data_IF_460124007003
#
_entry.id   IF_460124007003
#
_cell.length_a   1.000
_cell.length_b   1.000
_cell.length_c   1.000
_cell.angle_alpha   90.00
_cell.angle_beta   90.00
_cell.angle_gamma   90.00
#
_symmetry.space_group_name_H-M   'P 1'
#
loop_
_entity.id
_entity.type
_entity.pdbx_description
1 polymer ?
#
# COMPACT_ATOMS: atom_id res chain seq x y z
N UNK A 1 22.50 5.92 -18.04
CA UNK A 1 21.16 6.48 -18.10
C UNK A 1 20.01 5.35 -18.93
N UNK A 2 19.17 4.66 -18.34
CA UNK A 2 18.01 3.76 -19.16
C UNK A 2 17.24 4.90 -19.32
N UNK A 3 16.88 4.91 -20.56
CA UNK A 3 16.22 6.14 -21.40
C UNK A 3 14.68 5.63 -21.15
N UNK A 4 13.95 6.59 -21.31
CA UNK A 4 12.55 6.73 -21.62
C UNK A 4 11.84 5.86 -22.72
N UNK A 5 12.69 5.03 -23.24
CA UNK A 5 12.54 4.48 -24.43
C UNK A 5 11.13 3.46 -24.40
N UNK A 6 10.70 3.21 -23.82
CA UNK A 6 9.10 2.88 -23.48
C UNK A 6 8.35 2.72 -22.58
N UNK A 7 7.34 3.98 -23.53
CA UNK A 7 6.26 4.41 -22.65
C UNK A 7 4.92 4.10 -22.57
N UNK A 8 5.81 2.56 -22.70
CA UNK A 8 4.01 1.65 -22.56
C UNK A 8 3.95 0.72 -21.52
N UNK A 9 5.01 0.55 -20.35
CA UNK A 9 4.93 0.09 -19.26
C UNK A 9 5.08 1.14 -18.13
N UNK A 10 5.14 0.68 -16.94
CA UNK A 10 5.44 1.33 -15.14
C UNK A 10 6.94 0.91 -15.90
N UNK A 11 7.61 2.05 -14.95
CA UNK A 11 9.14 2.25 -15.16
C UNK A 11 9.69 2.19 -13.61
N UNK A 12 10.62 1.32 -13.27
CA UNK A 12 10.74 1.48 -11.95
C UNK A 12 12.51 2.14 -11.94
N UNK A 13 12.63 2.94 -11.03
CA UNK A 13 13.98 3.62 -10.72
C UNK A 13 14.53 3.42 -9.28
N UNK A 14 15.06 3.06 -9.33
CA UNK A 14 16.21 2.43 -8.15
C UNK A 14 17.07 3.98 -7.62
N UNK A 15 16.62 4.33 -6.62
CA UNK A 15 17.69 5.08 -5.93
C UNK A 15 18.89 4.53 -5.00
N UNK A 16 18.88 3.75 -4.59
CA UNK A 16 19.45 2.62 -3.67
C UNK A 16 19.47 1.30 -3.55
N UNK A 17 20.05 0.42 -3.20
CA UNK A 17 19.93 -0.85 -2.91
C UNK A 17 20.01 -1.15 -1.40
N UNK A 18 18.66 -1.26 -0.52
CA UNK A 18 19.18 -1.84 0.68
C UNK A 18 19.47 -3.44 1.00
N UNK A 19 20.17 -3.60 1.97
CA UNK A 19 19.99 -5.25 2.63
C UNK A 19 18.68 -5.44 2.77
N UNK A 20 17.88 -6.17 2.56
CA UNK A 20 16.43 -6.52 3.12
C UNK A 20 16.68 -7.99 3.80
N UNK A 21 16.08 -8.14 4.62
CA UNK A 21 15.71 -9.49 5.64
C UNK A 21 14.32 -10.05 6.07
N UNK A 22 14.06 -10.93 5.49
CA UNK A 22 12.02 -11.42 5.42
C UNK A 22 11.75 -10.22 5.40
N UNK A 23 11.68 -9.38 3.85
CA UNK A 23 11.00 -7.99 3.85
C UNK A 23 9.25 -8.28 3.82
N UNK A 24 8.59 -7.45 4.42
CA UNK A 24 7.05 -7.33 4.93
C UNK A 24 6.77 -6.34 3.85
N UNK A 25 6.17 -6.74 2.90
CA UNK A 25 5.41 -5.09 1.31
C UNK A 25 4.29 -4.77 2.63
N UNK A 26 3.98 -3.39 2.79
CA UNK A 26 3.03 -2.54 3.46
C UNK A 26 2.62 -1.46 1.95
N UNK A 27 1.76 -1.82 2.02
CA UNK A 27 1.12 -1.25 0.58
C UNK A 27 0.21 0.51 1.44
N UNK A 28 0.51 1.59 1.36
CA UNK A 28 -1.22 2.60 1.43
C UNK A 28 -1.11 3.70 0.19
N UNK A 29 -1.77 3.53 -0.56
CA UNK A 29 -2.21 4.29 -1.47
C UNK A 29 -3.38 5.27 -1.19
N UNK A 30 -3.45 6.52 -1.78
CA UNK A 30 -4.79 7.16 -2.15
C UNK A 30 -5.92 6.62 -2.50
N UNK A 31 -7.32 6.79 -1.80
CA UNK A 31 -8.17 6.28 -1.77
C UNK A 31 -9.24 6.66 -0.47
N UNK A 32 -10.63 5.83 -0.33
CA UNK A 32 -11.56 6.17 0.40
C UNK A 32 -10.86 6.76 2.08
N UNK A 33 -11.13 7.91 2.29
CA UNK A 33 -11.08 8.74 3.02
C UNK A 33 -8.82 9.00 3.20
N UNK A 34 -8.44 8.61 2.35
CA UNK A 34 -7.31 8.48 2.36
C UNK A 34 -6.64 8.03 3.57
N UNK A 35 -7.11 6.93 4.02
CA UNK A 35 -6.84 6.10 4.98
C UNK A 35 -5.35 5.20 4.64
N UNK A 36 -5.89 4.41 3.55
CA UNK A 36 -3.90 3.77 3.69
C UNK A 36 -3.10 5.06 3.22
N UNK A 37 -2.73 5.54 2.77
CA UNK A 37 -2.28 6.81 1.98
C UNK A 37 -1.33 7.26 3.58
N UNK A 38 -2.41 7.73 4.28
CA UNK A 38 -2.38 8.34 5.82
C UNK A 38 -1.28 7.40 6.51
N UNK A 39 -2.25 6.21 6.81
CA UNK A 39 -1.41 5.06 7.40
C UNK A 39 0.21 4.52 7.00
N UNK A 40 0.09 4.42 5.67
CA UNK A 40 1.67 4.33 5.19
C UNK A 40 2.57 5.45 5.62
N UNK A 41 2.05 6.87 5.84
CA UNK A 41 2.89 8.16 5.97
C UNK A 41 3.38 7.83 7.54
N UNK A 42 2.21 7.65 8.26
CA UNK A 42 2.65 7.40 9.70
C UNK A 42 3.66 6.02 9.69
N UNK A 43 3.77 5.15 9.25
CA UNK A 43 4.92 4.12 8.99
C UNK A 43 6.10 4.59 8.82
N UNK A 44 6.11 5.23 7.81
CA UNK A 44 7.26 6.16 7.40
C UNK A 44 7.92 6.87 8.46
N UNK A 45 7.34 8.37 9.14
CA UNK A 45 7.39 8.54 9.57
C UNK A 45 8.15 8.05 10.96
N UNK A 46 7.15 6.77 11.61
CA UNK A 46 7.95 6.13 12.60
C UNK A 46 8.92 5.67 12.63
N UNK A 47 8.96 4.87 11.71
CA UNK A 47 10.47 4.07 11.53
C UNK A 47 11.48 4.79 10.77
N UNK A 48 10.99 6.41 10.64
CA UNK A 48 12.22 7.15 9.91
C UNK A 48 12.95 6.48 8.37
N UNK A 49 11.72 6.04 8.02
CA UNK A 49 11.84 5.31 6.49
C UNK A 49 12.69 5.64 5.55
N UNK A 50 13.68 4.84 4.85
CA UNK A 50 14.34 5.35 3.75
C UNK A 50 13.71 5.19 2.51
N UNK A 51 13.80 6.58 1.51
CA UNK A 51 13.06 6.05 0.10
C UNK A 51 14.44 5.30 -0.85
N UNK A 52 14.10 4.42 -1.39
CA UNK A 52 15.51 3.44 -1.93
C UNK A 52 14.11 3.12 -3.54
N UNK A 53 13.36 3.12 -3.92
CA UNK A 53 13.12 3.05 -5.35
C UNK A 53 11.36 4.09 -5.37
N UNK A 54 11.53 4.18 -6.92
CA UNK A 54 9.84 5.06 -7.95
C UNK A 54 9.79 4.09 -8.47
N UNK A 55 8.24 4.03 -8.62
CA UNK A 55 7.75 3.50 -9.98
C UNK A 55 7.00 5.13 -10.39
N UNK A 56 6.53 5.08 -11.65
CA UNK A 56 6.40 5.95 -12.62
C UNK A 56 5.28 4.90 -13.77
N UNK A 57 4.47 5.35 -14.14
CA UNK A 57 3.68 4.71 -15.21
C UNK A 57 2.88 5.90 -16.64
N UNK A 58 2.99 5.64 -17.53
CA UNK A 58 2.40 6.40 -18.31
C UNK A 58 0.98 5.86 -18.15
N UNK A 59 0.28 5.45 -17.23
CA UNK A 59 -1.24 5.13 -16.81
C UNK A 59 -1.35 6.09 -15.55
N UNK A 60 -0.75 6.92 -15.46
CA UNK A 60 -0.78 8.00 -14.56
C UNK A 60 -1.45 9.24 -15.22
N UNK A 61 -2.01 9.71 -14.18
CA UNK A 61 -2.86 10.83 -14.86
C UNK A 61 -1.58 12.04 -15.37
N UNK A 62 -2.10 12.99 -16.67
CA UNK A 62 -1.13 13.71 -17.29
C UNK A 62 -0.73 15.13 -16.32
N UNK A 63 -0.60 15.01 -15.21
CA UNK A 63 -0.44 16.49 -14.42
C UNK A 63 1.16 16.17 -13.99
N UNK A 64 1.87 17.54 -13.79
CA UNK A 64 2.97 17.85 -12.86
C UNK A 64 2.75 17.72 -11.82
N UNK A 65 3.21 17.60 -10.48
CA UNK A 65 3.87 17.91 -9.23
C UNK A 65 4.57 19.29 -8.58
N UNK A 66 4.45 19.86 -7.94
CA UNK A 66 5.33 20.88 -7.80
C UNK A 66 5.76 21.07 -6.52
N UNK A 67 6.42 20.58 -6.11
CA UNK A 67 7.57 20.55 -4.36
C UNK A 67 6.95 22.22 -3.90
N UNK A 68 7.53 22.08 -2.84
CA UNK A 68 7.88 23.29 -2.01
C UNK A 68 8.63 24.94 -2.45
N UNK A 69 9.68 24.08 -3.43
CA UNK A 69 10.97 24.68 -3.70
C UNK A 69 10.74 24.99 -5.27
N UNK A 70 9.44 24.76 -5.95
CA UNK A 70 9.07 24.87 -6.88
C UNK A 70 9.92 23.91 -8.16
N UNK A 71 10.00 22.50 -7.76
CA UNK A 71 10.77 21.41 -8.53
C UNK A 71 9.93 20.84 -9.22
N UNK A 72 9.54 20.69 -10.47
CA UNK A 72 8.64 19.87 -10.89
C UNK A 72 9.01 18.34 -11.10
N UNK A 73 7.74 17.59 -10.64
CA UNK A 73 8.12 15.78 -11.07
C UNK A 73 7.00 15.10 -11.75
N UNK A 74 7.06 13.86 -12.10
CA UNK A 74 6.00 13.35 -12.39
C UNK A 74 5.29 12.20 -11.34
N UNK A 75 3.94 12.28 -11.30
CA UNK A 75 3.28 11.08 -10.51
C UNK A 75 3.71 9.94 -10.43
N UNK A 76 4.38 9.39 -9.11
CA UNK A 76 4.54 8.15 -9.08
C UNK A 76 4.48 7.59 -7.57
N UNK A 77 4.52 5.91 -7.56
CA UNK A 77 4.69 5.74 -6.28
C UNK A 77 6.07 5.36 -6.05
N UNK A 78 6.22 5.67 -4.56
CA UNK A 78 7.48 5.60 -3.71
C UNK A 78 7.49 4.50 -2.81
N UNK A 79 8.87 3.53 -2.99
CA UNK A 79 9.22 2.56 -1.85
C UNK A 79 10.24 3.18 -0.84
N UNK A 80 9.85 2.91 0.16
CA UNK A 80 10.70 3.02 1.53
C UNK A 80 11.33 1.41 2.28
N UNK A 81 12.27 1.66 2.47
CA UNK A 81 12.56 0.76 3.56
C UNK A 81 12.52 0.78 5.20
N UNK A 82 12.42 0.54 6.06
CA UNK A 82 12.79 0.36 7.65
C UNK A 82 13.56 -1.14 8.15
N UNK A 83 14.41 -1.17 8.41
CA UNK A 83 14.83 -2.17 8.89
C UNK A 83 14.47 -2.49 10.48
N UNK A 84 13.67 -3.45 10.76
CA UNK A 84 13.03 -4.19 11.79
C UNK A 84 13.82 -5.47 12.42
N UNK A 85 14.11 -5.92 13.60
CA UNK A 85 14.87 -6.59 14.48
C UNK A 85 14.49 -8.53 13.60
N UNK A 86 13.18 -8.72 13.35
CA UNK A 86 12.88 -9.78 12.87
C UNK A 86 12.54 -9.86 11.02
N UNK A 87 11.76 -8.74 10.92
CA UNK A 87 11.53 -8.48 9.47
C UNK A 87 11.67 -6.74 8.58
N UNK A 88 12.34 -6.58 7.86
CA UNK A 88 12.16 -5.14 6.94
C UNK A 88 11.06 -4.79 7.05
N UNK A 89 10.43 -3.96 6.54
CA UNK A 89 9.53 -3.35 6.29
C UNK A 89 10.20 -2.85 4.62
N UNK A 90 8.97 -3.06 3.73
CA UNK A 90 9.09 -2.07 2.62
C UNK A 90 7.83 -1.42 1.87
N UNK A 91 7.57 -0.29 2.42
CA UNK A 91 6.81 0.51 2.44
C UNK A 91 6.26 1.24 1.15
N UNK A 92 5.16 1.39 0.08
CA UNK A 92 4.88 1.86 -0.67
C UNK A 92 3.62 2.76 -0.36
N UNK A 93 4.13 3.91 -0.73
CA UNK A 93 2.71 4.81 -0.91
C UNK A 93 2.95 5.36 -2.37
N UNK A 94 2.13 6.44 -2.34
CA UNK A 94 1.78 7.50 -3.55
C UNK A 94 1.13 8.46 -3.80
N UNK A 95 0.89 9.40 -4.61
CA UNK A 95 0.04 10.74 -4.48
C UNK A 95 -0.81 10.60 -5.43
N UNK A 96 -1.18 9.68 -6.02
CA UNK A 96 -2.56 8.68 -7.09
C UNK A 96 -2.38 7.82 -7.24
N UNK A 97 -3.30 7.11 -8.29
CA UNK A 97 -3.40 6.11 -8.59
C UNK A 97 -4.29 5.80 -9.82
N UNK A 98 -4.07 5.14 -11.08
CA UNK A 98 -4.37 5.53 -12.22
C UNK A 98 -5.87 5.59 -12.04
N UNK A 99 -6.42 6.44 -13.72
CA UNK A 99 -7.54 6.60 -13.46
C UNK A 99 -8.79 5.44 -13.53
N UNK A 100 -9.61 5.66 -12.55
CA UNK A 100 -11.02 5.02 -11.98
C UNK A 100 -11.47 4.13 -13.50
N UNK A 101 -11.81 4.46 -14.67
CA UNK A 101 -11.92 3.63 -15.60
C UNK A 101 -11.00 2.92 -16.29
N UNK A 102 -9.89 3.49 -16.31
CA UNK A 102 -8.89 2.38 -16.78
C UNK A 102 -8.12 1.21 -16.20
N UNK A 103 -9.32 0.54 -16.43
CA UNK A 103 -8.86 -1.10 -15.33
C UNK A 103 -7.89 -1.54 -15.75
N UNK A 104 -7.21 -1.72 -17.29
CA UNK A 104 -6.04 -2.57 -17.54
C UNK A 104 -4.69 -1.84 -17.14
N UNK A 105 -4.57 -0.38 -16.66
CA UNK A 105 -4.14 0.12 -16.12
C UNK A 105 -3.54 -0.04 -14.95
N UNK A 106 -4.39 -0.35 -13.52
CA UNK A 106 -4.64 -0.66 -12.83
C UNK A 106 -4.03 -2.04 -12.28
N UNK A 107 -4.57 -3.05 -13.33
CA UNK A 107 -3.65 -4.54 -13.31
C UNK A 107 -2.60 -4.54 -13.92
N UNK A 108 -2.18 -3.96 -14.70
CA UNK A 108 -0.07 -3.76 -14.84
C UNK A 108 0.60 -2.96 -14.14
N UNK A 109 -0.05 -1.90 -13.19
CA UNK A 109 0.38 -1.09 -12.24
C UNK A 109 0.83 -1.95 -11.05
N UNK A 110 -0.15 -2.56 -10.84
CA UNK A 110 -0.46 -3.69 -9.43
C UNK A 110 0.68 -4.89 -10.03
N UNK A 111 0.35 -5.23 -11.15
CA UNK A 111 1.46 -6.73 -11.39
C UNK A 111 2.98 -6.01 -11.47
N UNK A 112 3.31 -4.96 -12.09
CA UNK A 112 4.40 -4.56 -11.60
C UNK A 112 5.49 -4.02 -10.66
N UNK A 113 4.19 -3.96 -9.61
CA UNK A 113 4.04 -3.39 -8.04
C UNK A 113 4.76 -5.14 -7.33
N UNK A 114 4.08 -5.49 -7.64
CA UNK A 114 4.30 -6.94 -7.26
C UNK A 114 5.52 -7.74 -7.79
N UNK A 115 5.85 -7.67 -9.24
CA UNK A 115 7.24 -8.16 -9.62
C UNK A 115 8.57 -7.63 -8.78
N UNK A 116 8.37 -6.23 -8.61
CA UNK A 116 9.53 -5.25 -7.86
C UNK A 116 9.53 -6.01 -6.77
N UNK A 117 8.12 -6.29 -5.42
CA UNK A 117 8.38 -6.65 -4.37
C UNK A 117 8.77 -8.00 -4.05
N UNK A 118 8.79 -8.86 -5.42
CA UNK A 118 9.12 -10.35 -5.36
C UNK A 118 10.54 -10.39 -5.45
N UNK A 119 11.27 -9.43 -6.09
CA UNK A 119 12.51 -9.21 -6.79
C UNK A 119 13.17 -9.27 -5.20
N UNK A 120 12.28 -8.65 -4.05
CA UNK A 120 13.20 -8.16 -2.76
C UNK A 120 13.34 -9.16 -1.67
N UNK A 121 12.42 -9.86 -2.04
CA UNK A 121 12.12 -11.47 -1.70
C UNK A 121 10.78 -10.90 -0.88
N UNK A 122 9.92 -10.35 -0.74
CA UNK A 122 8.89 -10.07 0.29
C UNK A 122 7.81 -11.61 -0.30
N UNK A 123 7.91 -11.89 0.87
CA UNK A 123 6.77 -13.48 0.88
C UNK A 123 5.25 -12.80 1.80
N UNK A 124 5.01 -11.62 1.91
CA UNK A 124 3.49 -11.49 3.00
C UNK A 124 3.70 -10.04 2.53
N UNK A 125 2.33 -9.59 2.16
CA UNK A 125 1.86 -8.15 1.32
C UNK A 125 1.03 -8.16 2.29
N UNK A 126 0.98 -6.57 2.99
CA UNK A 126 -0.07 -5.81 3.56
C UNK A 126 -0.96 -4.42 2.86
N UNK A 127 -2.21 -4.65 2.62
CA UNK A 127 -2.99 -3.40 1.50
C UNK A 127 -3.65 -2.89 2.93
N UNK A 128 -3.90 -1.61 2.50
CA UNK A 128 -4.41 -0.55 3.81
C UNK A 128 -5.34 0.60 3.12
N UNK A 129 -6.29 0.72 3.23
CA UNK A 129 -7.40 1.24 2.70
C UNK A 129 -8.34 1.80 4.04
N UNK A 130 -9.39 2.53 3.21
CA UNK A 130 -10.63 2.95 3.79
C UNK A 130 -12.01 1.94 2.83
N UNK A 131 -12.50 1.86 3.86
CA UNK A 131 -14.32 1.35 3.48
C UNK A 131 -15.11 2.20 4.22
N UNK A 132 -16.75 2.31 3.82
CA UNK A 132 -17.44 3.05 3.86
C UNK A 132 -18.33 2.69 5.39
N UNK A 133 -18.55 3.86 6.27
CA UNK A 133 -19.20 3.05 7.81
C UNK A 133 -20.60 2.87 6.81
N UNK A 134 -21.29 1.59 7.81
CA UNK A 134 -22.48 0.94 7.39
C UNK A 134 -22.97 0.98 8.80
N UNK A 135 -21.99 1.21 9.71
CA UNK A 135 -22.66 1.65 11.14
C UNK A 135 -22.08 2.40 12.14
N UNK A 136 -22.55 2.87 13.10
CA UNK A 136 -21.41 3.90 13.91
C UNK A 136 -20.53 3.59 14.91
N UNK A 137 -19.76 2.67 14.11
CA UNK A 137 -18.56 1.77 14.92
C UNK A 137 -16.78 1.87 13.78
N UNK A 138 -16.34 2.51 14.70
CA UNK A 138 -14.90 2.83 14.26
C UNK A 138 -14.15 1.34 14.77
N UNK A 139 -13.75 0.73 13.57
CA UNK A 139 -13.31 -0.47 13.57
C UNK A 139 -12.21 -0.57 12.27
N UNK A 140 -11.26 -1.72 12.20
CA UNK A 140 -10.49 -2.51 10.82
C UNK A 140 -11.41 -3.74 10.89
N UNK A 141 -11.86 -3.94 9.57
CA UNK A 141 -11.80 -4.84 8.83
C UNK A 141 -10.57 -5.21 7.90
N UNK A 142 -10.82 -6.55 7.90
CA UNK A 142 -10.09 -7.46 7.18
C UNK A 142 -10.20 -8.67 6.14
N UNK A 143 -9.46 -8.16 4.85
CA UNK A 143 -9.46 -9.54 4.05
C UNK A 143 -8.13 -10.32 4.00
N UNK A 144 -7.91 -11.64 3.83
CA UNK A 144 -6.76 -12.49 3.21
C UNK A 144 -6.98 -13.49 1.82
N UNK A 145 -5.70 -13.59 1.90
CA UNK A 145 -5.55 -14.40 0.71
C UNK A 145 -5.79 -15.90 1.20
N UNK A 146 -6.07 -16.34 2.76
CA UNK A 146 -6.52 -17.60 3.06
C UNK A 146 -7.12 -17.73 4.12
N UNK A 147 -8.46 -18.55 4.56
CA UNK A 147 -8.40 -18.54 5.72
C UNK A 147 -8.29 -18.38 7.16
N UNK A 148 -7.33 -18.78 7.16
CA UNK A 148 -5.93 -19.02 8.34
C UNK A 148 -5.83 -17.57 8.24
N UNK A 149 -5.12 -17.00 7.59
CA UNK A 149 -5.06 -15.65 7.57
C UNK A 149 -6.06 -14.62 8.61
N UNK A 150 -6.87 -15.06 7.74
CA UNK A 150 -8.24 -14.23 8.10
C UNK A 150 -8.72 -14.36 9.69
N UNK A 151 -8.67 -15.59 10.14
CA UNK A 151 -8.93 -16.11 11.46
C UNK A 151 -7.99 -15.30 12.65
N UNK A 152 -6.26 -15.48 12.08
CA UNK A 152 -5.34 -14.72 12.80
C UNK A 152 -5.60 -13.46 13.27
N UNK A 153 -6.09 -12.82 12.34
CA UNK A 153 -6.19 -11.40 12.30
C UNK A 153 -7.53 -10.74 13.02
N UNK A 154 -8.42 -11.93 12.69
CA UNK A 154 -9.59 -11.71 13.79
C UNK A 154 -9.03 -11.43 15.22
N UNK A 155 -8.53 -12.92 15.57
CA UNK A 155 -7.91 -13.30 16.92
C UNK A 155 -7.38 -11.56 17.48
N UNK A 156 -6.58 -11.30 17.02
CA UNK A 156 -6.15 -9.74 17.17
C UNK A 156 -6.96 -8.70 16.82
N UNK A 157 -8.22 -8.94 16.99
CA UNK A 157 -9.29 -7.38 16.75
C UNK A 157 -9.92 -7.21 15.54
N UNK A 158 -9.43 -7.50 14.50
CA UNK A 158 -9.85 -7.55 13.57
C UNK A 158 -11.37 -7.92 12.61
N UNK A 159 -12.30 -7.37 11.95
CA UNK A 159 -13.69 -7.68 11.78
C UNK A 159 -13.07 -8.18 10.31
N UNK A 160 -13.82 -9.18 9.80
CA UNK A 160 -14.16 -10.10 8.63
C UNK A 160 -15.06 -9.21 7.55
N UNK A 161 -14.28 -8.47 6.71
CA UNK A 161 -15.03 -7.63 5.91
C UNK A 161 -15.03 -8.85 4.73
N UNK A 162 -16.41 -8.93 4.70
CA UNK A 162 -17.52 -10.00 4.27
C UNK A 162 -18.60 -9.65 3.28
N UNK A 163 -18.74 -9.99 2.17
CA UNK A 163 -19.83 -9.47 1.14
C UNK A 163 -19.25 -8.29 0.44
N UNK A 164 -18.14 -7.57 0.38
CA UNK A 164 -17.92 -6.17 0.21
C UNK A 164 -16.91 -6.44 -1.30
N UNK A 165 -16.52 -5.05 -1.66
CA UNK A 165 -15.76 -4.99 -2.60
C UNK A 165 -14.54 -4.11 -2.09
N UNK A 166 -13.49 -4.42 -2.64
CA UNK A 166 -12.54 -3.40 -2.14
C UNK A 166 -11.49 -2.91 -3.63
N UNK A 167 -11.85 -1.47 -4.16
CA UNK A 167 -11.77 -0.67 -5.29
C UNK A 167 -10.20 -0.39 -4.76
N UNK A 168 -9.79 -0.65 -6.56
CA UNK A 168 -8.37 0.08 -6.97
C UNK A 168 -7.08 -0.71 -6.22
N UNK A 169 -6.18 -0.21 -6.58
CA UNK A 169 -4.97 -0.73 -6.12
C UNK A 169 -4.98 -2.06 -4.59
N UNK A 170 -5.59 -1.51 -3.66
CA UNK A 170 -5.52 -1.87 -2.28
C UNK A 170 -6.25 -3.53 -2.33
N UNK A 171 -6.92 -3.58 -3.30
CA UNK A 171 -8.28 -5.01 -3.28
C UNK A 171 -7.20 -5.94 -4.20
N UNK A 172 -6.61 -4.89 -5.50
CA UNK A 172 -6.73 -5.92 -6.75
C UNK A 172 -4.98 -6.14 -6.41
N UNK A 173 -4.16 -5.62 -5.51
CA UNK A 173 -2.78 -5.93 -5.18
C UNK A 173 -2.94 -7.39 -4.52
N UNK A 174 -3.81 -7.16 -3.72
CA UNK A 174 -3.99 -8.55 -2.38
C UNK A 174 -4.51 -9.71 -3.43
N UNK A 175 -5.47 -9.31 -4.50
CA UNK A 175 -5.68 -10.47 -5.42
C UNK A 175 -4.78 -11.21 -6.12
N UNK A 176 -4.17 -10.56 -6.47
CA UNK A 176 -3.16 -10.32 -7.36
C UNK A 176 -2.05 -11.23 -6.82
N UNK A 177 -1.60 -10.91 -5.61
CA UNK A 177 -0.76 -11.53 -4.54
C UNK A 177 -1.25 -13.04 -4.28
N UNK A 178 -2.57 -12.85 -4.02
CA UNK A 178 -3.51 -14.61 -3.54
C UNK A 178 -3.20 -15.22 -5.05
N UNK A 179 -2.99 -14.87 -6.24
CA UNK A 179 -2.94 -15.68 -7.65
C UNK A 179 -1.62 -15.95 -7.66
N UNK A 180 -0.77 -15.39 -7.30
CA UNK A 180 0.72 -15.23 -7.40
C UNK A 180 1.66 -16.57 -5.99
N UNK A 181 0.50 -16.93 -5.03
CA UNK A 181 0.72 -17.37 -3.88
C UNK A 181 1.85 -17.22 -3.27
N UNK A 182 1.31 -15.39 -2.81
CA UNK A 182 1.96 -14.75 -1.56
C UNK A 182 0.68 -14.50 -0.65
N UNK A 183 1.62 -14.77 0.80
CA UNK A 183 0.68 -14.48 1.96
C UNK A 183 0.40 -12.60 1.90
N UNK A 184 -1.36 -12.47 2.17
CA UNK A 184 -1.22 -11.59 2.09
C UNK A 184 -2.96 -11.11 2.76
N UNK A 185 -3.19 -9.89 3.22
CA UNK A 185 -3.93 -9.27 3.94
C UNK A 185 -4.59 -7.97 4.01
N UNK A 186 -5.45 -7.23 3.56
CA UNK A 186 -5.64 -5.91 3.33
C UNK A 186 -6.13 -5.43 4.82
N UNK A 187 -6.20 -4.10 5.42
CA UNK A 187 -6.13 -3.38 6.48
C UNK A 187 -7.36 -2.51 6.40
N UNK A 188 -8.70 -2.32 6.54
CA UNK A 188 -9.54 -1.44 5.82
C UNK A 188 -9.87 -0.76 6.99
N UNK A 189 -9.71 0.67 7.19
CA UNK A 189 -10.19 1.48 8.07
C UNK A 189 -12.10 2.24 7.58
N UNK A 190 -12.77 2.16 8.57
CA UNK A 190 -14.17 2.76 8.65
C UNK A 190 -13.59 4.02 8.45
N UNK A 191 -14.55 4.53 7.26
CA UNK A 191 -14.49 6.11 6.94
C UNK A 191 -15.58 6.89 6.23
N UNK A 192 -16.20 8.17 6.52
CA UNK A 192 -17.41 8.64 6.08
C UNK A 192 -16.72 8.87 4.47
N UNK A 193 -15.54 9.43 4.33
CA UNK A 193 -14.59 8.81 2.76
C UNK A 193 -14.25 10.32 1.90
N UNK A 194 -15.80 11.39 2.19
CA UNK A 194 -15.75 12.79 1.81
C UNK A 194 -14.41 13.25 1.69
N UNK A 195 -13.38 13.65 2.86
CA UNK A 195 -12.25 14.10 3.23
C UNK A 195 -11.12 12.71 3.81
N UNK A 196 -10.10 13.31 3.68
CA UNK A 196 -9.02 12.56 4.67
C UNK A 196 -9.25 12.42 6.12
N UNK A 197 -9.28 11.37 6.43
CA UNK A 197 -9.86 10.79 7.49
C UNK A 197 -8.48 9.89 8.48
N UNK A 198 -8.06 10.84 9.43
CA UNK A 198 -6.60 10.74 10.03
C UNK A 198 -6.96 10.11 11.32
N UNK A 199 -7.99 10.07 11.49
CA UNK A 199 -8.53 8.55 12.94
C UNK A 199 -8.40 7.70 12.00
N UNK A 200 -9.07 7.39 10.91
CA UNK A 200 -9.18 6.13 10.41
C UNK A 200 -8.09 5.45 10.34
N UNK A 201 -7.42 6.29 9.43
CA UNK A 201 -5.96 6.15 8.82
C UNK A 201 -4.89 5.86 9.69
N UNK A 202 -4.69 6.39 11.24
CA UNK A 202 -4.22 6.28 12.55
C UNK A 202 -4.96 4.79 13.38
N UNK A 203 -5.47 4.83 13.20
CA UNK A 203 -6.52 3.08 13.66
C UNK A 203 -5.77 2.03 12.91
N UNK A 204 -5.77 2.18 11.51
CA UNK A 204 -5.25 1.19 10.73
C UNK A 204 -3.95 1.17 10.78
N UNK A 205 -3.61 2.40 11.07
CA UNK A 205 -1.45 2.01 11.40
C UNK A 205 -1.79 1.29 13.15
N UNK A 206 -2.48 1.86 13.69
CA UNK A 206 -2.25 1.39 15.58
C UNK A 206 -1.90 -0.58 15.48
N UNK A 207 -3.35 -0.60 14.42
CA UNK A 207 -3.65 -2.27 14.56
C UNK A 207 -2.42 -2.55 13.53
N UNK A 208 -1.62 -2.41 12.73
CA UNK A 208 -0.93 -2.75 11.91
C UNK A 208 0.61 -3.41 12.82
N UNK A 209 0.74 -1.83 13.74
CA UNK A 209 1.91 -1.98 14.61
C UNK A 209 2.21 -2.95 15.34
N UNK A 210 0.67 -3.13 16.69
CA UNK A 210 0.37 -4.25 17.38
C UNK A 210 0.54 -5.24 16.63
N UNK A 211 0.09 -5.77 15.13
CA UNK A 211 0.04 -6.94 14.46
C UNK A 211 2.12 -7.20 14.34
N UNK A 212 2.33 -6.21 14.50
CA UNK A 212 3.81 -6.39 14.08
C UNK A 212 4.71 -6.51 15.35
N UNK A 213 3.77 -6.65 16.57
CA UNK A 213 4.43 -6.55 17.66
C UNK A 213 5.49 -5.25 18.33
N UNK A 214 4.32 -4.14 18.10
CA UNK A 214 5.35 -2.79 18.60
C UNK A 214 4.36 -2.06 19.30
N UNK A 215 4.34 -1.54 20.08
CA UNK A 215 4.16 0.16 21.20
C UNK A 215 3.93 0.87 20.51
N UNK A 216 3.04 1.79 21.10
CA UNK A 216 3.05 3.06 20.05
C UNK A 216 2.83 4.12 21.27
#
# INVERSE_FOLDING_TARGET
MAGWSALDKPYLRKLSTPTLENPIFVQGLPGFGNVGRIAAHLLIKFFDAKPFAELYSPSFPDYVAITSKGIAHLPRYEFYYAPMEKNNLVIMTGEIQPSFDDVVAHYTVCDSVLDFVETLGCKFIVTMGGVPITEDKTQVYIAATSPRLATEFMEKGAVIYSKGKIVGGTGLTLALAKERKIDGISLLGTTMGFKADRDAGFLVFKFLMKSLGKEI
#
